data_IF_551128815919
#
_entry.id   IF_551128815919
#
_cell.length_a   1.000
_cell.length_b   1.000
_cell.length_c   1.000
_cell.angle_alpha   90.00
_cell.angle_beta   90.00
_cell.angle_gamma   90.00
#
_symmetry.space_group_name_H-M   'P 1'
#
loop_
_entity.id
_entity.type
_entity.pdbx_description
1 polymer ?
#
# COMPACT_ATOMS: atom_id res chain seq x y z
N UNK A 1 5.98 -2.91 16.10
CA UNK A 1 4.66 -2.94 16.07
C UNK A 1 4.51 -4.76 15.98
N UNK A 2 4.09 -5.05 16.95
CA UNK A 2 3.78 -6.82 16.96
C UNK A 2 2.69 -6.82 15.57
N UNK A 3 3.52 -7.11 14.65
CA UNK A 3 2.84 -7.48 13.10
C UNK A 3 1.85 -8.72 13.53
N UNK A 4 0.57 -8.51 13.73
CA UNK A 4 -0.11 -9.75 13.59
C UNK A 4 -0.43 -10.75 12.37
N UNK A 5 0.04 -12.29 13.28
CA UNK A 5 0.21 -13.35 12.19
C UNK A 5 -0.83 -14.18 12.56
N UNK A 6 -1.05 -15.04 11.31
CA UNK A 6 -2.04 -15.79 11.30
C UNK A 6 -1.38 -17.21 10.95
N UNK A 7 -2.21 -18.17 12.07
CA UNK A 7 -0.78 -19.77 11.44
C UNK A 7 -1.59 -20.90 10.64
N UNK A 8 -1.23 -21.01 8.90
CA UNK A 8 -1.26 -21.63 8.15
C UNK A 8 -0.98 -23.03 8.08
N UNK A 9 -2.05 -24.22 8.58
CA UNK A 9 -1.47 -25.17 8.69
C UNK A 9 -1.72 -26.30 6.85
N UNK A 10 -0.53 -26.77 6.25
CA UNK A 10 -0.49 -27.06 5.10
C UNK A 10 0.00 -28.52 4.75
N UNK A 11 -0.56 -29.42 4.28
CA UNK A 11 0.36 -30.96 3.92
C UNK A 11 1.40 -30.38 2.85
N UNK A 12 2.57 -30.79 3.20
CA UNK A 12 3.34 -30.79 2.06
C UNK A 12 3.30 -32.38 1.60
N UNK A 13 3.07 -32.18 0.11
CA UNK A 13 3.24 -33.53 -0.51
C UNK A 13 4.99 -34.08 -1.30
N UNK A 14 5.64 -35.08 -0.72
CA UNK A 14 7.09 -35.67 -1.45
C UNK A 14 6.77 -36.06 -2.73
N UNK A 15 7.34 -35.43 -4.35
CA UNK A 15 7.32 -35.67 -5.51
C UNK A 15 7.85 -37.26 -5.52
N UNK A 16 8.69 -38.05 -4.80
CA UNK A 16 9.28 -38.82 -4.86
C UNK A 16 8.58 -40.25 -4.42
N UNK A 17 8.17 -40.43 -3.15
CA UNK A 17 6.97 -41.07 -2.42
C UNK A 17 6.27 -41.55 -3.49
N UNK A 18 5.11 -40.27 -4.63
CA UNK A 18 4.40 -40.44 -5.08
C UNK A 18 4.55 -41.39 -6.41
N UNK A 19 5.85 -41.26 -6.94
CA UNK A 19 5.85 -42.13 -7.96
C UNK A 19 5.55 -43.88 -8.11
N UNK A 20 5.42 -44.29 -6.08
CA UNK A 20 5.36 -45.65 -5.54
C UNK A 20 4.23 -45.88 -5.63
N UNK A 21 3.24 -44.67 -6.56
CA UNK A 21 1.26 -44.84 -6.07
C UNK A 21 0.99 -44.79 -4.60
N UNK A 22 2.23 -44.51 -3.43
CA UNK A 22 2.20 -44.35 -2.11
C UNK A 22 1.49 -42.35 -2.15
N UNK A 23 0.59 -42.50 -1.95
CA UNK A 23 1.10 -40.56 -1.40
C UNK A 23 1.45 -40.62 0.39
N UNK A 24 2.53 -40.71 0.15
CA UNK A 24 3.01 -40.51 1.63
C UNK A 24 3.05 -38.86 2.16
N UNK A 25 2.03 -38.63 2.82
CA UNK A 25 2.21 -37.40 3.50
C UNK A 25 2.87 -37.22 4.23
N UNK A 26 4.34 -36.22 4.19
CA UNK A 26 5.77 -36.23 4.90
C UNK A 26 5.51 -35.41 6.08
N UNK A 27 4.69 -34.19 6.52
CA UNK A 27 4.29 -33.78 7.58
C UNK A 27 3.64 -32.37 7.24
N UNK A 28 3.23 -31.70 8.60
CA UNK A 28 2.42 -30.42 8.74
C UNK A 28 3.50 -29.32 9.16
N UNK A 29 3.24 -28.43 7.98
CA UNK A 29 3.68 -27.25 8.72
C UNK A 29 3.10 -26.37 8.85
N UNK A 30 3.86 -25.47 9.83
CA UNK A 30 3.10 -24.23 10.22
C UNK A 30 3.68 -23.16 10.04
N UNK A 31 2.80 -22.21 8.72
CA UNK A 31 3.46 -20.81 8.07
C UNK A 31 2.75 -19.89 9.06
N UNK A 32 3.54 -18.97 9.18
CA UNK A 32 2.98 -17.77 10.10
C UNK A 32 2.97 -16.56 8.85
N UNK A 33 1.43 -16.11 8.47
CA UNK A 33 1.02 -15.13 7.68
C UNK A 33 1.17 -13.97 8.51
N UNK A 34 1.51 -12.99 7.42
CA UNK A 34 1.12 -11.48 7.73
C UNK A 34 -0.43 -10.89 7.58
N UNK A 35 -1.20 -10.41 8.92
CA UNK A 35 -2.42 -10.44 8.42
C UNK A 35 -2.18 -8.35 8.21
N UNK A 36 -1.23 -7.91 8.21
CA UNK A 36 -1.03 -6.22 7.83
C UNK A 36 -0.71 -6.47 6.10
N UNK A 37 -2.04 -5.74 5.50
CA UNK A 37 -1.92 -5.71 4.39
C UNK A 37 -2.39 -4.10 3.52
N UNK A 38 -1.85 -4.11 1.98
CA UNK A 38 -2.50 -3.06 1.39
C UNK A 38 -3.12 -3.48 0.87
N UNK A 39 -4.65 -2.94 0.50
CA UNK A 39 -5.21 -3.40 -1.12
C UNK A 39 -4.84 -2.37 -1.68
N UNK A 40 -4.92 -2.96 -3.22
CA UNK A 40 -4.22 -2.24 -4.52
C UNK A 40 -5.26 -2.46 -5.33
N UNK A 41 -6.09 -1.66 -6.30
CA UNK A 41 -7.43 -1.64 -6.68
C UNK A 41 -6.50 -1.90 -8.25
N UNK A 42 -7.92 -2.42 -8.71
CA UNK A 42 -7.04 -2.76 -10.44
C UNK A 42 -6.96 -1.23 -10.82
N UNK A 43 -7.56 0.31 -10.92
CA UNK A 43 -7.90 1.08 -11.43
C UNK A 43 -6.12 1.72 -11.03
N UNK A 44 -5.34 1.40 -10.25
CA UNK A 44 -4.15 1.76 -10.15
C UNK A 44 -2.77 1.23 -10.86
N UNK A 45 -2.94 0.14 -11.38
CA UNK A 45 -2.39 -0.82 -12.03
C UNK A 45 -2.01 -0.08 -13.39
N UNK A 46 -2.69 0.73 -14.50
CA UNK A 46 -2.38 1.20 -15.76
C UNK A 46 -1.33 2.58 -14.92
N UNK A 47 -1.75 3.81 -13.87
CA UNK A 47 -1.25 4.38 -13.71
C UNK A 47 0.23 3.89 -12.74
N UNK A 48 0.55 2.93 -12.61
CA UNK A 48 1.84 1.98 -11.91
C UNK A 48 2.79 1.85 -12.98
N UNK A 49 2.38 1.86 -14.08
CA UNK A 49 2.80 1.44 -15.20
C UNK A 49 4.13 2.29 -15.54
N UNK A 50 2.95 3.96 -15.53
CA UNK A 50 3.80 5.15 -16.04
C UNK A 50 4.94 5.98 -14.97
N UNK A 51 5.17 4.98 -13.35
CA UNK A 51 5.81 5.60 -12.43
C UNK A 51 7.55 5.18 -13.11
N UNK A 52 8.51 6.41 -12.84
CA UNK A 52 9.77 6.10 -12.82
C UNK A 52 9.86 4.60 -11.69
N UNK A 53 11.15 4.33 -11.93
CA UNK A 53 11.80 3.15 -11.27
C UNK A 53 11.37 3.47 -9.28
N UNK A 54 12.18 5.23 -9.53
CA UNK A 54 12.23 6.00 -8.14
C UNK A 54 11.19 5.75 -7.70
N UNK A 55 10.30 6.81 -8.11
CA UNK A 55 8.78 6.58 -7.84
C UNK A 55 8.14 5.54 -7.51
N UNK A 56 8.23 4.48 -8.20
CA UNK A 56 7.78 3.17 -7.82
C UNK A 56 8.29 2.93 -6.07
N UNK A 57 9.46 3.31 -6.41
CA UNK A 57 10.12 2.26 -4.84
C UNK A 57 9.42 3.44 -3.74
N UNK A 58 9.97 4.80 -4.02
CA UNK A 58 9.05 5.44 -2.82
C UNK A 58 7.70 5.17 -2.91
N UNK A 59 6.71 4.84 -3.75
CA UNK A 59 5.41 4.70 -3.10
C UNK A 59 5.46 3.14 -2.60
N UNK A 60 5.82 1.86 -3.11
CA UNK A 60 5.97 1.38 -2.46
C UNK A 60 6.25 1.09 -0.74
N UNK A 61 7.33 2.19 -0.53
CA UNK A 61 8.00 2.09 0.53
C UNK A 61 6.56 2.99 1.72
N UNK A 62 5.57 4.03 0.89
CA UNK A 62 5.11 4.54 1.18
C UNK A 62 3.57 3.81 1.51
N UNK A 63 3.44 2.53 0.95
CA UNK A 63 1.87 1.83 0.85
C UNK A 63 2.36 1.24 2.63
N UNK A 64 3.70 0.60 2.64
CA UNK A 64 4.09 -0.27 3.75
C UNK A 64 4.24 0.70 5.35
N UNK A 65 4.42 2.51 4.90
CA UNK A 65 4.76 2.94 6.36
C UNK A 65 3.24 4.05 6.48
N UNK A 66 2.27 3.93 5.64
CA UNK A 66 1.30 5.04 6.01
C UNK A 66 0.33 3.96 7.19
N UNK A 67 -0.74 5.38 7.66
CA UNK A 67 -1.23 5.22 8.54
C UNK A 67 -2.70 3.96 8.02
N UNK A 68 -3.67 4.25 8.98
CA UNK A 68 -4.97 3.64 8.81
C UNK A 68 -5.63 4.34 7.92
N UNK A 69 -5.08 5.95 8.06
CA UNK A 69 -6.43 6.86 7.37
C UNK A 69 -5.07 7.43 6.28
N UNK A 70 -4.47 5.79 5.45
CA UNK A 70 -3.76 6.55 4.32
C UNK A 70 -2.71 7.65 4.64
N UNK A 71 -2.29 8.22 5.92
CA UNK A 71 -1.65 8.67 5.77
C UNK A 71 0.08 8.85 5.99
N UNK A 72 0.62 9.20 5.29
CA UNK A 72 2.61 9.20 5.61
C UNK A 72 3.63 10.44 5.70
N UNK A 73 4.35 10.78 6.27
CA UNK A 73 5.34 11.65 6.25
C UNK A 73 6.53 11.45 5.91
N UNK A 74 6.42 12.86 5.30
CA UNK A 74 8.19 12.78 4.32
C UNK A 74 8.89 13.36 4.99
N UNK A 75 9.48 12.98 6.39
CA UNK A 75 10.38 13.47 7.21
C UNK A 75 11.92 13.21 7.14
N UNK A 76 12.62 13.58 7.69
CA UNK A 76 13.91 13.12 7.96
C UNK A 76 14.42 11.52 8.32
N UNK A 77 13.47 11.49 9.25
CA UNK A 77 12.93 10.13 9.75
C UNK A 77 12.19 8.86 9.09
N UNK A 78 11.57 9.26 7.72
CA UNK A 78 11.47 8.40 6.78
C UNK A 78 11.94 8.49 6.30
N UNK A 79 12.85 9.14 5.26
CA UNK A 79 13.76 9.86 4.03
C UNK A 79 15.07 8.11 4.80
N UNK A 80 15.93 8.67 6.06
CA UNK A 80 16.59 7.21 6.48
C UNK A 80 16.34 6.04 6.98
N UNK A 81 14.71 5.72 6.82
CA UNK A 81 14.31 3.94 6.84
C UNK A 81 14.01 3.73 5.83
N UNK A 82 13.78 5.15 4.74
CA UNK A 82 13.48 4.13 3.18
C UNK A 82 14.89 3.94 2.21
N UNK A 83 16.00 4.73 3.18
CA UNK A 83 17.81 4.56 2.65
C UNK A 83 18.49 2.83 3.43
N UNK A 84 17.78 2.76 4.72
CA UNK A 84 17.78 1.55 5.10
C UNK A 84 17.40 0.27 4.33
N UNK A 85 15.89 0.32 4.06
CA UNK A 85 15.20 -0.34 3.23
C UNK A 85 15.75 -0.92 1.87
N UNK A 86 16.31 0.37 1.16
CA UNK A 86 16.62 0.11 0.43
C UNK A 86 18.20 -0.29 -0.26
N UNK A 87 18.92 -0.28 1.07
CA UNK A 87 20.19 -1.20 1.23
C UNK A 87 19.93 -2.49 0.88
N UNK A 88 19.05 -2.89 1.35
CA UNK A 88 19.05 -4.53 1.08
C UNK A 88 18.74 -4.51 -0.47
N UNK A 89 18.38 -4.29 -1.05
CA UNK A 89 18.74 -3.96 -2.81
C UNK A 89 19.97 -3.28 -3.25
N UNK A 90 20.68 -2.97 -2.61
CA UNK A 90 21.80 -2.38 -2.91
C UNK A 90 21.50 -0.62 -3.37
N UNK A 91 20.74 -0.72 -3.20
CA UNK A 91 20.39 1.24 -3.74
C UNK A 91 20.34 2.42 -2.71
N UNK A 92 20.51 3.65 -3.48
CA UNK A 92 19.99 4.80 -2.15
C UNK A 92 19.25 5.96 -3.10
N UNK A 93 18.96 6.33 -1.79
CA UNK A 93 18.27 7.57 -2.95
C UNK A 93 18.49 8.76 -1.93
N UNK A 94 19.06 9.89 -2.74
CA UNK A 94 18.85 10.97 -2.04
C UNK A 94 17.51 11.76 -1.67
N UNK A 95 17.83 12.98 -0.62
CA UNK A 95 16.56 13.35 -0.56
C UNK A 95 15.88 13.96 -1.35
N UNK A 96 16.47 15.01 -2.40
CA UNK A 96 16.16 15.69 -3.64
C UNK A 96 15.46 14.28 -4.76
N UNK A 97 15.91 13.05 -4.68
CA UNK A 97 15.10 12.38 -5.50
C UNK A 97 13.74 11.56 -5.11
N UNK A 98 14.18 11.47 -3.55
CA UNK A 98 12.53 11.05 -2.71
C UNK A 98 11.38 12.21 -2.90
N UNK A 99 12.07 13.41 -2.57
CA UNK A 99 11.59 14.76 -3.05
C UNK A 99 10.69 14.66 -4.19
N UNK A 100 11.56 14.38 -5.48
CA UNK A 100 10.70 14.68 -6.86
C UNK A 100 9.57 13.48 -6.96
N UNK A 101 10.09 11.95 -6.03
CA UNK A 101 9.44 11.05 -6.59
C UNK A 101 7.58 11.53 -5.94
N UNK A 102 7.83 12.34 -4.73
CA UNK A 102 6.70 12.55 -4.31
C UNK A 102 6.13 13.76 -5.04
N UNK A 103 6.56 14.65 -6.26
CA UNK A 103 6.03 15.35 -6.63
C UNK A 103 5.24 14.39 -8.08
N UNK A 104 5.98 13.65 -8.94
CA UNK A 104 5.91 12.61 -9.79
C UNK A 104 4.51 11.61 -9.34
N UNK A 105 4.85 10.81 -7.91
CA UNK A 105 3.44 10.70 -7.68
C UNK A 105 1.78 11.14 -6.83
N UNK A 106 2.42 12.96 -7.26
CA UNK A 106 1.24 13.50 -7.03
C UNK A 106 0.47 14.03 -8.49
N UNK A 107 1.35 14.57 -9.46
CA UNK A 107 0.86 14.34 -10.77
C UNK A 107 0.58 12.98 -10.93
N UNK A 108 0.39 11.66 -10.37
CA UNK A 108 -0.58 10.97 -10.96
C UNK A 108 -1.87 10.55 -10.32
N UNK A 109 -2.21 11.89 -9.38
CA UNK A 109 -2.98 11.75 -8.26
C UNK A 109 -2.88 10.21 -7.30
N UNK A 110 -1.38 10.19 -7.39
CA UNK A 110 -1.54 8.56 -6.41
C UNK A 110 -1.40 9.26 -4.79
N UNK A 111 -0.95 10.26 -4.78
CA UNK A 111 -0.93 11.38 -3.66
C UNK A 111 -1.47 12.59 -3.47
N UNK A 112 -1.86 12.79 -2.29
CA UNK A 112 -2.13 14.60 -1.77
C UNK A 112 -1.76 15.15 -1.03
N UNK A 113 -0.93 16.39 -1.00
CA UNK A 113 -0.44 16.83 -0.22
C UNK A 113 -1.06 17.77 0.76
N UNK A 114 -1.32 17.30 2.23
CA UNK A 114 -2.21 17.55 3.17
C UNK A 114 -1.79 18.79 4.00
N UNK A 115 -0.25 18.44 4.32
CA UNK A 115 0.11 19.58 5.54
C UNK A 115 1.84 19.68 5.11
N UNK A 116 3.08 20.67 5.59
CA UNK A 116 3.97 20.63 5.27
C UNK A 116 4.62 18.93 5.72
N UNK A 117 5.24 18.58 4.83
CA UNK A 117 5.58 17.14 4.77
C UNK A 117 4.94 15.90 4.71
N UNK A 118 3.19 16.38 4.80
CA UNK A 118 2.12 15.12 5.07
C UNK A 118 1.61 15.19 3.98
N UNK A 119 1.46 13.74 3.48
CA UNK A 119 0.64 13.44 2.08
C UNK A 119 -0.15 12.42 2.48
N UNK A 120 -1.66 12.18 1.74
CA UNK A 120 -2.35 11.37 2.10
C UNK A 120 -2.32 10.20 0.51
N UNK A 121 -2.12 8.83 0.73
CA UNK A 121 -2.05 8.12 -0.14
C UNK A 121 -3.76 8.23 -0.79
N UNK A 122 -3.90 8.02 -1.86
CA UNK A 122 -5.12 7.93 -3.00
C UNK A 122 -6.02 6.97 -2.76
N UNK A 123 -7.28 7.03 -1.89
CA UNK A 123 -7.68 5.78 -1.58
C UNK A 123 -8.80 4.92 -2.28
N UNK A 124 -8.49 6.01 -3.97
CA UNK A 124 -9.23 5.31 -4.65
C UNK A 124 -8.29 3.91 -5.39
N UNK A 125 -7.05 4.14 -4.87
CA UNK A 125 -5.85 3.17 -5.42
C UNK A 125 -5.36 2.28 -4.45
N UNK A 126 -5.18 2.87 -3.17
CA UNK A 126 -4.79 2.11 -2.56
C UNK A 126 -5.45 2.13 -0.59
N UNK A 127 -5.64 0.71 -0.19
CA UNK A 127 -6.10 0.86 1.03
C UNK A 127 -5.46 0.11 2.10
N UNK A 128 -5.44 0.66 3.64
CA UNK A 128 -4.69 -0.17 4.54
C UNK A 128 -5.79 -0.86 5.36
N UNK A 129 -7.04 -0.26 5.44
CA UNK A 129 -7.95 -1.22 6.39
C UNK A 129 -9.24 -1.19 5.70
N UNK A 130 -10.60 -1.42 6.19
CA UNK A 130 -11.68 -1.74 5.26
C UNK A 130 -12.24 -1.15 4.02
N UNK A 131 -13.49 -2.09 3.35
CA UNK A 131 -13.93 -1.40 2.39
C UNK A 131 -15.12 0.43 2.52
N UNK A 132 -15.72 0.39 3.92
CA UNK A 132 -16.42 1.03 4.89
C UNK A 132 -15.16 2.00 5.17
N UNK A 133 -13.94 1.95 5.60
CA UNK A 133 -13.37 2.55 5.54
C UNK A 133 -12.80 3.39 4.38
N UNK A 134 -12.60 2.87 3.44
CA UNK A 134 -12.20 3.64 2.00
C UNK A 134 -13.63 4.24 1.68
N UNK A 135 -14.49 3.72 1.38
CA UNK A 135 -15.42 4.48 1.40
C UNK A 135 -15.81 5.70 1.97
N UNK A 136 -15.54 5.82 3.36
CA UNK A 136 -15.55 7.00 3.87
C UNK A 136 -14.52 8.14 3.40
N UNK A 137 -13.21 7.48 3.20
CA UNK A 137 -11.86 8.44 2.74
C UNK A 137 -12.15 8.96 1.31
N UNK A 138 -12.50 8.29 0.29
CA UNK A 138 -13.00 8.60 -0.81
C UNK A 138 -14.40 9.63 -1.15
N UNK A 139 -15.04 9.38 -0.45
CA UNK A 139 -16.10 10.80 0.18
C UNK A 139 -15.52 11.63 0.23
N UNK A 140 -14.38 11.77 1.51
CA UNK A 140 -13.90 13.27 1.92
C UNK A 140 -13.38 13.84 1.14
N UNK A 141 -12.76 13.13 0.45
CA UNK A 141 -11.91 13.56 -0.98
C UNK A 141 -12.60 14.21 -2.08
N UNK A 142 -13.36 13.25 -2.64
CA UNK A 142 -14.43 13.67 -3.65
C UNK A 142 -15.46 14.33 -3.74
N UNK A 143 -16.19 14.40 -2.59
CA UNK A 143 -17.39 15.02 -2.23
C UNK A 143 -17.30 15.84 -1.50
N UNK A 144 -16.37 16.42 -0.81
CA UNK A 144 -16.68 17.18 0.34
C UNK A 144 -16.14 18.61 -0.16
N UNK A 145 -15.35 19.03 -1.39
CA UNK A 145 -15.18 20.15 -2.28
C UNK A 145 -16.21 20.16 -2.68
N UNK A 146 -17.34 19.72 -2.90
CA UNK A 146 -18.54 20.17 -4.00
C UNK A 146 -19.21 19.30 -2.84
N UNK A 147 -20.02 19.79 -1.32
CA UNK A 147 -20.59 19.64 -0.49
C UNK A 147 -21.98 20.22 -0.78
N UNK A 148 -21.80 21.56 -1.02
CA UNK A 148 -23.15 22.92 -1.45
C UNK A 148 -23.58 22.30 -2.82
N UNK A 149 -22.68 21.33 -3.69
CA UNK A 149 -23.61 20.49 -4.60
C UNK A 149 -24.45 19.76 -4.35
N UNK A 150 -24.18 18.94 -4.00
CA UNK A 150 -24.63 18.04 -3.25
C UNK A 150 -25.58 17.95 -2.69
N UNK A 151 -25.37 18.55 -1.51
CA UNK A 151 -26.67 19.02 -0.23
C UNK A 151 -27.89 19.59 -1.43
N UNK A 152 -27.51 20.56 -2.73
CA UNK A 152 -28.53 20.92 -3.27
C UNK A 152 -29.53 20.50 -4.10
N UNK A 153 -28.16 19.27 -4.58
CA UNK A 153 -28.89 17.82 -5.07
C UNK A 153 -29.94 16.99 -4.29
N UNK A 154 -29.64 17.03 -3.40
CA UNK A 154 -30.54 16.00 -2.60
C UNK A 154 -31.77 16.59 -1.43
N UNK A 155 -31.60 17.85 -1.76
CA UNK A 155 -32.49 18.53 -1.16
C UNK A 155 -33.59 18.40 -2.24
N UNK A 156 -33.63 18.09 -3.11
CA UNK A 156 -34.54 18.19 -4.47
C UNK A 156 -35.60 16.84 -4.83
N UNK A 157 -34.96 15.85 -3.65
CA UNK A 157 -35.51 14.40 -3.77
C UNK A 157 -36.38 14.73 -2.68
#
# INVERSE_FOLDING_TARGET
MNKSTSLIRYLSYDKELSKERRIGMVSWFVFQAQKDHVKTYESAVTILLDLSRGARSVLDFCLENMDRNNYVSNNALFKKNMNKAAAYSKRSFSDNTINKAFIELAKHDLVSKTKRGVYRINPVYFCKTTEEDRATMIREEKEKPYQKLVDNYRSKR
#
